data_IF_745522445343
#
_entry.id   IF_745522445343
#
_cell.length_a   1.000
_cell.length_b   1.000
_cell.length_c   1.000
_cell.angle_alpha   90.00
_cell.angle_beta   90.00
_cell.angle_gamma   90.00
#
_symmetry.space_group_name_H-M   'P 1'
#
loop_
_entity.id
_entity.type
_entity.pdbx_description
1 polymer ?
#
# COMPACT_ATOMS: atom_id res chain seq x y z
N UNK A 1 -5.50 16.62 -21.47
CA UNK A 1 -6.13 16.24 -20.15
C UNK A 1 -5.57 16.96 -18.63
N UNK A 2 -6.22 17.92 -18.22
CA UNK A 2 -5.83 18.79 -16.64
C UNK A 2 -5.22 17.66 -15.97
N UNK A 3 -4.61 18.14 -14.84
CA UNK A 3 -4.61 17.15 -13.52
C UNK A 3 -5.56 17.01 -12.88
N UNK A 4 -6.78 17.32 -12.88
CA UNK A 4 -7.93 16.91 -11.90
C UNK A 4 -8.67 15.64 -12.89
N UNK A 5 -8.60 15.99 -13.97
CA UNK A 5 -9.27 14.80 -14.65
C UNK A 5 -8.53 13.56 -14.96
N UNK A 6 -7.10 14.09 -14.41
CA UNK A 6 -6.08 12.55 -14.70
C UNK A 6 -6.50 11.53 -13.66
N UNK A 7 -6.61 12.60 -12.71
CA UNK A 7 -6.94 12.42 -11.07
C UNK A 7 -7.91 11.72 -11.04
N UNK A 8 -9.04 12.13 -11.66
CA UNK A 8 -10.64 11.18 -11.33
C UNK A 8 -10.64 10.10 -12.25
N UNK A 9 -9.70 10.42 -13.33
CA UNK A 9 -9.58 8.91 -13.95
C UNK A 9 -8.94 7.84 -13.22
N UNK A 10 -7.95 8.21 -12.55
CA UNK A 10 -6.89 6.86 -11.82
C UNK A 10 -7.77 7.10 -10.64
N UNK A 11 -8.74 7.31 -10.44
CA UNK A 11 -9.95 7.19 -9.04
C UNK A 11 -10.79 6.04 -10.11
N UNK A 12 -11.05 6.64 -10.88
CA UNK A 12 -12.33 5.52 -11.63
C UNK A 12 -11.75 4.01 -11.85
N UNK A 13 -10.70 4.16 -12.69
CA UNK A 13 -9.92 3.07 -13.00
C UNK A 13 -9.60 2.00 -11.96
N UNK A 14 -8.93 2.23 -10.55
CA UNK A 14 -8.32 1.84 -9.65
C UNK A 14 -9.57 1.72 -8.34
N UNK A 15 -10.74 2.51 -8.64
CA UNK A 15 -11.63 2.84 -7.53
C UNK A 15 -11.14 2.82 -6.06
N UNK A 16 -10.38 4.74 -6.53
CA UNK A 16 -9.63 5.17 -5.37
C UNK A 16 -8.60 4.69 -4.35
N UNK A 17 -7.86 3.39 -5.30
CA UNK A 17 -6.82 2.59 -4.63
C UNK A 17 -7.38 1.66 -3.82
N UNK A 18 -8.78 1.55 -3.75
CA UNK A 18 -9.26 0.34 -2.86
C UNK A 18 -8.15 -0.67 -3.20
N UNK A 19 -8.57 -1.10 -4.27
CA UNK A 19 -7.91 -2.69 -4.73
C UNK A 19 -6.19 -2.93 -4.90
N UNK A 20 -5.71 -1.78 -4.44
CA UNK A 20 -4.24 -2.07 -4.46
C UNK A 20 -4.02 -2.25 -3.23
N UNK A 21 -4.59 -1.25 -2.07
CA UNK A 21 -4.79 -1.23 -0.94
C UNK A 21 -5.57 -3.02 0.03
N UNK A 22 -6.26 -3.24 -0.68
CA UNK A 22 -6.75 -4.59 -0.61
C UNK A 22 -6.04 -5.64 -0.65
N UNK A 23 -5.41 -5.60 -1.53
CA UNK A 23 -4.10 -6.61 -1.95
C UNK A 23 -3.13 -6.87 -1.27
N UNK A 24 -2.60 -5.24 -0.98
CA UNK A 24 -1.75 -5.01 -0.02
C UNK A 24 -1.64 -5.55 1.07
N UNK A 25 -2.88 -5.05 1.99
CA UNK A 25 -3.74 -5.72 3.27
C UNK A 25 -3.98 -7.10 3.33
N UNK A 26 -4.31 -7.85 2.02
CA UNK A 26 -4.26 -9.35 2.34
C UNK A 26 -2.82 -9.83 2.42
N UNK A 27 -2.17 -9.83 1.72
CA UNK A 27 -0.44 -9.67 2.02
C UNK A 27 0.32 -9.28 2.92
N UNK A 28 0.08 -8.28 3.46
CA UNK A 28 0.44 -7.88 5.14
C UNK A 28 -0.35 -8.73 6.10
N UNK A 29 -1.53 -8.95 6.13
CA UNK A 29 -2.13 -10.17 7.13
C UNK A 29 -1.93 -11.67 7.04
N UNK A 30 -1.09 -11.98 5.51
CA UNK A 30 -0.80 -13.03 5.72
C UNK A 30 0.27 -13.61 5.72
N UNK A 31 1.26 -12.41 5.94
CA UNK A 31 2.80 -12.04 6.39
C UNK A 31 2.76 -12.07 7.75
N UNK A 32 1.76 -11.57 8.59
CA UNK A 32 1.50 -11.07 9.67
C UNK A 32 1.08 -12.75 10.35
N UNK A 33 0.22 -13.20 9.90
CA UNK A 33 -0.05 -14.93 10.52
C UNK A 33 0.64 -15.36 10.55
N UNK A 34 1.15 -15.74 9.27
CA UNK A 34 2.82 -16.47 8.80
C UNK A 34 3.82 -16.33 10.04
N UNK A 35 4.22 -15.10 10.64
CA UNK A 35 4.92 -14.93 11.26
C UNK A 35 4.48 -15.30 12.66
N UNK A 36 3.43 -14.95 13.48
CA UNK A 36 3.00 -15.41 14.35
C UNK A 36 3.11 -16.82 14.72
N UNK A 37 2.63 -17.85 13.84
CA UNK A 37 1.97 -18.68 13.70
C UNK A 37 2.77 -19.91 13.38
N UNK A 38 4.20 -19.34 12.32
CA UNK A 38 4.78 -21.01 12.12
C UNK A 38 6.18 -19.85 12.63
N UNK A 39 6.87 -19.36 11.40
CA UNK A 39 8.30 -18.64 11.52
C UNK A 39 8.38 -17.34 11.45
N UNK A 40 9.34 -16.51 11.72
CA UNK A 40 9.54 -14.61 11.64
C UNK A 40 9.68 -15.06 9.91
N UNK A 41 10.72 -15.95 9.67
CA UNK A 41 11.22 -15.74 8.46
C UNK A 41 9.80 -16.26 6.84
N UNK A 42 8.88 -16.94 7.45
CA UNK A 42 7.90 -16.98 6.10
C UNK A 42 7.15 -16.05 6.30
N UNK A 43 7.08 -14.90 7.41
CA UNK A 43 6.26 -13.79 7.20
C UNK A 43 7.20 -12.88 6.06
N UNK A 44 8.46 -12.92 6.38
CA UNK A 44 9.46 -11.85 5.65
C UNK A 44 9.40 -12.38 4.38
N UNK A 45 9.18 -13.35 4.02
CA UNK A 45 9.66 -13.99 2.52
C UNK A 45 8.06 -13.91 2.00
N UNK A 46 6.69 -13.52 2.31
CA UNK A 46 5.72 -13.81 2.50
C UNK A 46 5.39 -12.35 1.85
N UNK A 47 5.97 -11.36 2.64
CA UNK A 47 5.91 -10.21 2.14
C UNK A 47 6.73 -9.71 1.28
N UNK A 48 8.27 -9.95 1.46
CA UNK A 48 9.02 -9.60 0.39
C UNK A 48 8.62 -10.14 -1.00
N UNK A 49 7.81 -11.51 -1.64
CA UNK A 49 7.71 -11.71 -2.75
C UNK A 49 5.95 -11.11 -3.14
N UNK A 50 5.79 -11.18 -1.56
CA UNK A 50 3.88 -10.60 -2.01
C UNK A 50 4.25 -9.40 -2.63
N UNK A 51 4.76 -8.12 -2.17
CA UNK A 51 4.75 -6.74 -2.70
C UNK A 51 5.33 -7.02 -4.02
N UNK A 52 6.05 -7.95 -4.70
CA UNK A 52 6.21 -7.37 -5.98
C UNK A 52 5.38 -8.23 -7.01
N UNK A 53 4.00 -9.01 -6.12
CA UNK A 53 3.11 -9.43 -6.97
C UNK A 53 1.72 -8.28 -7.07
N UNK A 54 2.47 -7.32 -6.00
CA UNK A 54 1.06 -6.56 -5.25
C UNK A 54 0.35 -5.83 -7.31
N UNK A 55 1.19 -5.42 -8.20
CA UNK A 55 0.75 -4.80 -9.14
C UNK A 55 -0.56 -5.86 -10.16
N UNK A 56 0.36 -7.15 -10.21
CA UNK A 56 -0.03 -8.40 -11.33
C UNK A 56 -1.40 -8.41 -10.46
N UNK A 57 -1.44 -9.09 -8.92
CA UNK A 57 -2.59 -9.26 -8.00
C UNK A 57 -4.13 -8.36 -8.56
N UNK A 58 -3.78 -7.10 -7.98
CA UNK A 58 -4.51 -5.59 -8.18
C UNK A 58 -5.26 -6.29 -9.35
N UNK A 59 -4.35 -5.88 -10.84
CA UNK A 59 -4.64 -5.84 -12.13
C UNK A 59 -5.87 -7.04 -12.44
N UNK A 60 -5.02 -8.10 -11.43
CA UNK A 60 -6.17 -9.86 -11.64
C UNK A 60 -7.32 -9.36 -11.09
N UNK A 61 -7.59 -8.36 -9.93
CA UNK A 61 -8.49 -8.67 -9.26
C UNK A 61 -9.58 -7.34 -9.63
N UNK A 62 -9.12 -6.36 -10.77
CA UNK A 62 -9.60 -5.42 -11.03
C UNK A 62 -10.59 -6.05 -12.09
N UNK A 63 -9.71 -6.75 -13.18
CA UNK A 63 -10.12 -8.07 -14.27
C UNK A 63 -11.70 -8.45 -13.51
N UNK A 64 -11.70 -9.29 -12.76
CA UNK A 64 -12.38 -9.94 -11.86
C UNK A 64 -13.92 -9.54 -11.38
N UNK A 65 -13.77 -8.02 -11.34
CA UNK A 65 -14.54 -7.34 -10.84
C UNK A 65 -14.73 -6.13 -12.89
N UNK A 66 -14.67 -6.62 -13.33
CA UNK A 66 -15.27 -5.64 -14.64
C UNK A 66 -14.16 -4.41 -15.12
N UNK A 67 -13.33 -4.17 -13.78
CA UNK A 67 -12.43 -3.23 -14.58
C UNK A 67 -11.27 -3.36 -15.20
N UNK A 68 -10.73 -2.50 -16.42
CA UNK A 68 -9.80 -2.28 -17.30
C UNK A 68 -8.57 -2.11 -15.94
N UNK A 69 -8.60 -1.54 -15.32
CA UNK A 69 -7.27 -1.34 -14.71
C UNK A 69 -6.12 -0.54 -15.61
N UNK A 70 -7.06 0.54 -16.08
CA UNK A 70 -5.35 1.16 -16.88
C UNK A 70 -6.66 2.52 -17.41
N UNK A 71 -5.37 3.58 -17.67
CA UNK A 71 -6.10 5.07 -17.95
C UNK A 71 -5.70 5.23 -19.15
N UNK A 72 -6.36 6.58 -20.11
CA UNK A 72 -5.84 6.60 -21.03
C UNK A 72 -4.50 6.97 -21.26
N UNK A 73 -4.47 6.85 -22.68
CA UNK A 73 -2.76 7.58 -22.92
C UNK A 73 -2.88 9.18 -22.68
N UNK A 74 -3.95 9.55 -22.60
CA UNK A 74 -3.49 11.00 -22.41
C UNK A 74 -3.63 11.36 -20.89
N UNK A 75 -3.48 10.28 -20.20
CA UNK A 75 -2.91 10.73 -18.82
C UNK A 75 -1.73 10.07 -18.64
N UNK A 76 -1.25 11.46 -17.98
CA UNK A 76 -0.09 11.47 -17.69
C UNK A 76 0.57 10.99 -15.99
N UNK A 77 -0.26 10.61 -15.42
CA UNK A 77 -0.09 9.77 -14.32
C UNK A 77 0.29 8.65 -14.60
N UNK A 78 0.00 7.89 -15.57
CA UNK A 78 0.37 6.45 -15.60
C UNK A 78 2.18 6.31 -15.09
N UNK A 79 2.50 6.87 -15.72
CA UNK A 79 4.08 6.77 -15.18
C UNK A 79 4.27 7.11 -14.23
N UNK A 80 4.30 7.94 -13.65
CA UNK A 80 4.43 8.18 -11.51
C UNK A 80 3.93 7.03 -11.20
N UNK A 81 2.73 6.23 -11.51
CA UNK A 81 2.29 5.22 -10.71
C UNK A 81 3.08 3.81 -11.12
N UNK A 82 3.97 3.77 -12.59
CA UNK A 82 4.77 2.35 -13.06
C UNK A 82 5.97 2.76 -11.74
N UNK A 83 6.51 4.45 -11.59
CA UNK A 83 7.66 4.36 -11.08
C UNK A 83 7.79 4.49 -9.54
N UNK A 84 6.78 4.71 -9.28
CA UNK A 84 6.03 4.50 -7.53
C UNK A 84 6.45 3.47 -7.37
N UNK A 85 5.50 2.44 -8.16
CA UNK A 85 5.50 0.50 -7.78
C UNK A 85 6.85 0.03 -7.89
N UNK A 86 7.80 0.66 -8.30
CA UNK A 86 9.06 0.07 -8.38
C UNK A 86 9.71 0.72 -6.81
N UNK A 87 9.53 1.60 -5.77
CA UNK A 87 9.91 1.82 -4.91
C UNK A 87 10.07 0.84 -3.94
N UNK A 88 8.66 0.33 -4.03
CA UNK A 88 9.08 -0.75 -2.71
C UNK A 88 9.52 -1.76 -2.45
N UNK A 89 9.89 -2.33 -4.30
CA UNK A 89 10.99 -3.54 -4.17
C UNK A 89 12.38 -2.90 -4.63
N UNK A 90 12.95 -1.89 -4.70
CA UNK A 90 14.25 -1.38 -4.51
C UNK A 90 14.51 -1.13 -3.43
N UNK A 91 13.34 -0.36 -2.17
CA UNK A 91 13.51 -0.29 -1.09
C UNK A 91 13.58 -1.81 0.04
N UNK A 92 13.21 -2.23 -0.26
CA UNK A 92 13.48 -4.20 0.35
C UNK A 92 14.57 -4.53 0.24
N UNK A 93 15.53 -4.51 -0.42
CA UNK A 93 16.79 -4.34 0.01
C UNK A 93 17.43 -3.40 1.15
N UNK A 94 16.83 -2.30 1.45
CA UNK A 94 17.46 -1.51 2.60
C UNK A 94 16.66 -2.05 3.70
N UNK A 95 15.58 -3.10 3.27
CA UNK A 95 14.80 -3.49 4.56
C UNK A 95 15.42 -4.79 4.71
N UNK A 96 15.78 -5.54 3.97
CA UNK A 96 17.10 -6.79 4.05
C UNK A 96 18.20 -6.23 5.08
N UNK A 97 19.03 -5.03 4.45
CA UNK A 97 19.99 -5.07 5.47
C UNK A 97 19.80 -4.18 7.03
N UNK A 98 18.18 -3.81 7.28
CA UNK A 98 18.09 -3.62 8.23
C UNK A 98 17.81 -4.40 9.53
N UNK A 99 17.22 -5.56 8.69
CA UNK A 99 17.01 -7.06 9.00
C UNK A 99 18.36 -7.59 9.70
N UNK A 100 18.85 -7.75 8.57
CA UNK A 100 20.18 -8.63 8.92
C UNK A 100 21.40 -7.74 10.22
N UNK A 101 21.30 -6.34 10.51
CA UNK A 101 21.84 -5.64 11.80
C UNK A 101 20.19 -6.23 12.88
N UNK A 102 19.15 -6.23 12.81
CA UNK A 102 18.44 -6.57 13.92
C UNK A 102 16.90 -7.31 13.43
N UNK A 103 17.09 -8.58 13.63
CA UNK A 103 15.70 -9.28 12.57
C UNK A 103 14.35 -8.69 13.19
N UNK A 104 13.81 -7.87 13.98
CA UNK A 104 12.87 -7.08 14.44
C UNK A 104 13.02 -5.92 13.87
N UNK A 105 13.53 -5.35 13.05
CA UNK A 105 13.51 -4.36 12.18
C UNK A 105 13.10 -4.69 10.95
N UNK A 106 12.66 -5.84 10.44
CA UNK A 106 11.96 -5.97 8.99
C UNK A 106 10.46 -5.80 8.82
N UNK A 107 9.68 -5.49 9.94
CA UNK A 107 8.11 -5.04 9.60
C UNK A 107 8.01 -3.64 9.98
N UNK A 108 8.59 -2.85 10.88
CA UNK A 108 9.01 -1.78 11.49
C UNK A 108 9.49 -0.84 10.04
N UNK A 109 11.13 -1.37 9.64
CA UNK A 109 11.36 -0.85 8.20
C UNK A 109 10.27 -0.85 7.20
N UNK A 110 9.46 -2.06 6.74
CA UNK A 110 8.43 -2.26 5.75
C UNK A 110 7.29 -1.37 6.01
N UNK A 111 6.97 -1.05 7.18
CA UNK A 111 6.03 -0.03 7.59
C UNK A 111 6.48 1.67 7.21
N UNK A 112 7.70 1.71 7.02
CA UNK A 112 8.38 2.94 6.97
C UNK A 112 8.31 3.07 5.42
N UNK A 113 8.99 1.89 4.52
CA UNK A 113 9.18 2.22 3.06
C UNK A 113 7.58 1.98 2.25
N UNK A 114 6.45 0.79 2.62
CA UNK A 114 5.38 1.02 2.63
C UNK A 114 4.52 2.58 2.92
N UNK A 115 4.95 3.06 3.90
CA UNK A 115 4.42 4.36 4.56
C UNK A 115 5.01 5.56 3.14
N UNK A 116 5.68 5.77 3.01
CA UNK A 116 6.71 6.75 2.33
C UNK A 116 6.36 6.71 0.75
N UNK A 117 5.73 5.30 0.32
CA UNK A 117 5.59 4.82 -0.82
C UNK A 117 4.06 5.13 -1.59
N UNK A 118 3.10 5.41 -0.38
CA UNK A 118 2.08 6.24 -0.48
C UNK A 118 1.97 7.62 -0.61
N UNK A 119 2.66 8.43 -0.11
CA UNK A 119 3.38 10.07 -0.49
C UNK A 119 2.91 10.23 -2.32
N UNK A 120 3.60 9.46 -2.69
CA UNK A 120 2.93 9.79 -4.64
C UNK A 120 1.25 9.93 -4.62
N UNK A 121 0.84 8.94 -3.99
CA UNK A 121 -0.67 9.08 -4.17
C UNK A 121 -1.57 9.54 -3.83
N UNK A 122 -0.68 10.42 -3.41
CA UNK A 122 -1.63 12.25 -3.44
C UNK A 122 -1.99 12.97 -4.33
N UNK A 123 -0.48 12.81 -5.03
CA UNK A 123 -0.98 13.28 -6.37
C UNK A 123 -1.11 12.56 -7.50
N UNK A 124 -1.69 11.06 -7.01
CA UNK A 124 -1.91 9.90 -8.41
C UNK A 124 -3.16 10.16 -8.02
N UNK A 125 -4.15 9.96 -7.22
CA UNK A 125 -5.54 10.60 -7.23
C UNK A 125 -5.92 11.20 -6.77
N UNK A 126 -5.03 12.47 -6.01
CA UNK A 126 -6.04 13.88 -5.77
C UNK A 126 -6.16 13.74 -3.93
N UNK A 127 -5.74 12.49 -3.57
CA UNK A 127 -7.33 12.27 -1.83
C UNK A 127 -6.26 12.06 -1.21
N UNK A 128 -6.55 13.09 -0.23
CA UNK A 128 -5.89 13.29 1.42
C UNK A 128 -5.64 12.02 2.70
N UNK A 129 -6.56 11.41 2.06
CA UNK A 129 -6.45 10.07 2.86
C UNK A 129 -5.09 9.31 2.77
N UNK A 130 -4.54 9.40 1.09
CA UNK A 130 -3.31 9.41 1.46
C UNK A 130 -2.14 9.61 1.72
N UNK A 131 -2.12 10.84 2.32
CA UNK A 131 -1.06 11.03 3.58
C UNK A 131 -1.61 10.80 4.79
N UNK A 132 -2.99 10.81 5.40
CA UNK A 132 -3.15 9.98 6.42
C UNK A 132 -2.45 8.54 6.98
N UNK A 133 -2.65 7.91 5.69
CA UNK A 133 -2.35 6.52 5.32
C UNK A 133 -0.52 6.01 5.19
N UNK A 134 -0.07 7.28 4.73
CA UNK A 134 1.49 7.22 4.88
C UNK A 134 1.73 7.72 6.13
N UNK A 135 1.14 8.66 6.64
CA UNK A 135 1.71 9.15 8.17
C UNK A 135 2.11 8.04 9.10
N UNK A 136 0.31 7.32 9.24
CA UNK A 136 0.00 6.49 10.34
C UNK A 136 1.20 5.34 10.01
N UNK A 137 1.61 5.27 8.86
CA UNK A 137 2.29 3.38 8.53
C UNK A 137 4.02 3.89 9.09
N UNK A 138 4.50 5.43 8.71
CA UNK A 138 5.53 5.73 8.90
C UNK A 138 5.74 5.97 10.49
N UNK A 139 5.17 6.73 11.15
CA UNK A 139 4.75 6.71 12.28
C UNK A 139 4.90 5.49 13.15
N UNK A 140 3.84 4.63 12.41
CA UNK A 140 3.95 3.22 13.31
C UNK A 140 5.55 2.48 12.80
N UNK A 141 5.84 2.72 12.07
CA UNK A 141 7.03 1.81 11.66
C UNK A 141 8.24 2.48 12.45
N UNK A 142 8.59 3.76 12.52
CA UNK A 142 9.42 4.82 14.00
C UNK A 142 9.13 4.18 15.04
N UNK A 143 8.26 4.55 15.56
CA UNK A 143 7.35 3.89 16.86
C UNK A 143 7.86 2.88 17.16
N UNK A 144 7.59 1.63 16.25
CA UNK A 144 7.67 0.13 16.65
C UNK A 144 9.50 -0.06 16.56
N UNK A 145 9.94 0.41 15.63
CA UNK A 145 11.97 0.32 15.36
C UNK A 145 12.13 1.01 16.90
N UNK A 146 11.62 2.37 17.40
CA UNK A 146 12.28 2.86 18.72
C UNK A 146 12.08 2.18 19.96
N UNK A 147 10.34 1.55 19.89
CA UNK A 147 10.22 1.22 21.12
C UNK A 147 9.69 -0.50 20.70
N UNK A 148 9.10 -1.20 20.00
CA UNK A 148 8.80 -2.44 19.82
C UNK A 148 9.16 -3.44 19.45
N UNK A 149 10.80 -3.58 19.98
CA UNK A 149 11.84 -4.16 19.83
C UNK A 149 11.43 -6.19 20.16
N UNK A 150 10.76 -6.16 21.19
CA UNK A 150 10.18 -7.60 21.66
C UNK A 150 9.43 -7.94 21.05
N UNK A 151 7.96 -7.39 20.22
CA UNK A 151 7.37 -8.74 19.44
C UNK A 151 7.46 -8.28 17.86
N UNK A 152 8.69 -9.47 17.14
CA UNK A 152 8.41 -9.55 15.44
C UNK A 152 7.17 -9.07 15.08
N UNK A 153 6.28 -9.65 15.28
CA UNK A 153 4.93 -9.71 13.96
C UNK A 153 4.21 -8.24 14.50
N UNK A 154 4.30 -7.49 15.26
CA UNK A 154 3.28 -6.66 15.23
C UNK A 154 3.12 -5.55 14.65
N UNK A 155 4.49 -5.41 13.65
CA UNK A 155 4.62 -4.35 12.92
C UNK A 155 3.93 -4.89 11.52
N UNK A 156 3.80 -6.34 11.27
CA UNK A 156 3.05 -6.99 10.39
C UNK A 156 1.41 -6.79 10.20
N UNK A 157 0.70 -7.27 11.72
CA UNK A 157 -0.32 -7.13 12.05
C UNK A 157 -1.29 -5.32 12.40
N UNK A 158 0.00 -4.24 12.70
CA UNK A 158 -0.42 -2.99 12.45
C UNK A 158 -0.90 -2.75 11.04
N UNK A 159 0.41 -3.25 9.81
CA UNK A 159 0.33 -2.57 8.55
C UNK A 159 -1.34 -3.50 7.88
N UNK A 160 -1.42 -4.50 8.06
CA UNK A 160 -2.28 -5.58 7.55
C UNK A 160 -3.98 -4.76 8.06
N UNK A 161 -3.83 -4.26 9.34
CA UNK A 161 -4.73 -3.58 10.05
C UNK A 161 -5.41 -2.16 9.34
N UNK A 162 -4.21 -1.46 9.00
CA UNK A 162 -4.18 0.03 8.82
C UNK A 162 -4.64 -0.03 7.06
N UNK A 163 -3.75 -0.76 6.26
CA UNK A 163 -4.15 -1.04 5.11
C UNK A 163 -5.58 -1.55 4.76
N UNK A 164 -6.09 -2.38 5.07
CA UNK A 164 -7.46 -2.98 5.05
C UNK A 164 -8.28 -1.94 5.15
N UNK A 165 -8.64 -1.07 6.37
CA UNK A 165 -9.02 -0.02 7.35
C UNK A 165 -8.96 1.25 5.55
N UNK A 166 -7.88 1.39 5.41
CA UNK A 166 -7.44 2.35 4.42
C UNK A 166 -8.38 2.36 2.95
N UNK A 167 -8.44 0.66 2.85
CA UNK A 167 -8.95 0.39 1.45
C UNK A 167 -10.41 0.06 1.45
N UNK A 168 -11.19 0.63 2.82
CA UNK A 168 -12.68 0.51 2.70
C UNK A 168 -12.97 2.12 1.97
N UNK A 169 -11.65 2.98 3.14
CA UNK A 169 -12.21 4.12 3.25
C UNK A 169 -12.01 4.99 1.64
N UNK A 170 -11.07 4.66 1.22
CA UNK A 170 -11.11 4.72 -0.26
C UNK A 170 -11.81 4.73 -1.15
N UNK A 171 -12.42 3.30 -1.10
CA UNK A 171 -13.42 2.47 -1.86
C UNK A 171 -14.46 3.59 -1.80
N UNK A 172 -15.21 3.79 0.00
CA UNK A 172 -15.97 5.13 0.13
C UNK A 172 -16.11 6.46 -0.78
N UNK A 173 -14.67 6.89 -0.08
CA UNK A 173 -14.86 8.22 -1.14
C UNK A 173 -15.05 8.11 -2.45
N UNK A 174 -14.03 6.91 -3.27
CA UNK A 174 -14.44 7.12 -4.78
C UNK A 174 -15.91 6.55 -4.95
N UNK A 175 -17.16 5.43 -4.08
CA UNK A 175 -18.13 5.51 -4.71
C UNK A 175 -18.85 7.09 -4.32
N UNK A 176 -18.72 7.90 -3.02
CA UNK A 176 -19.24 8.90 -3.20
C UNK A 176 -18.90 10.30 -4.21
N UNK A 177 -18.02 10.31 -5.14
CA UNK A 177 -17.48 11.10 -5.77
C UNK A 177 -18.32 9.99 -7.18
N UNK A 178 -18.56 8.83 -7.70
CA UNK A 178 -18.92 8.20 -8.08
C UNK A 178 -20.79 9.04 -8.36
N UNK A 179 -21.52 8.80 -7.37
CA UNK A 179 -22.63 9.50 -6.93
C UNK A 179 -22.81 11.09 -7.27
N UNK A 180 -21.61 11.75 -7.29
CA UNK A 180 -21.77 13.35 -7.18
C UNK A 180 -22.02 13.89 -6.29
N UNK A 181 -22.00 13.08 -5.18
CA UNK A 181 -22.13 13.27 -3.60
C UNK A 181 -20.52 14.40 -3.77
N UNK A 182 -20.21 16.15 -3.91
CA UNK A 182 -19.23 16.62 -3.56
C UNK A 182 -18.36 16.32 -2.28
N UNK A 183 -16.86 16.33 -2.32
CA UNK A 183 -16.03 16.28 -1.28
C UNK A 183 -15.90 17.44 -0.93
N UNK A 184 -16.63 18.42 -0.90
CA UNK A 184 -16.34 19.63 0.09
C UNK A 184 -14.91 19.47 0.88
#
# INVERSE_FOLDING_TARGET
>A
MNIKNCQSEMRAAFQGGFAGQLVSGLIWLSAAAASTWLRPSYGMALLFFGSMLIFPLTQGMLRLIGKKGKVSTDNKLWGLGTQTAFTVPINFLLVGAATLYHENWFFPASLIVVGAHYLPFITLYGMQMFAALAFVLVAAGVGLGFFGYDVFHTGGWVGAVTLLVFAIIGRQIAIREEKGLDLG
#
